data_IF_717646750539
#
_entry.id   IF_717646750539
#
_cell.length_a   1.000
_cell.length_b   1.000
_cell.length_c   1.000
_cell.angle_alpha   90.00
_cell.angle_beta   90.00
_cell.angle_gamma   90.00
#
_symmetry.space_group_name_H-M   'P 1'
#
loop_
_entity.id
_entity.type
_entity.pdbx_description
1 polymer ?
#
# COMPACT_ATOMS: atom_id res chain seq x y z
N UNK A 1 -8.16 -1.81 -27.28
CA UNK A 1 -6.69 -1.10 -26.08
C UNK A 1 -5.61 -1.79 -26.46
N UNK A 2 -4.31 -0.71 -26.69
CA UNK A 2 -3.24 -0.82 -26.96
C UNK A 2 -2.13 -1.25 -25.57
N UNK A 3 -1.46 -2.07 -26.24
CA UNK A 3 -1.28 -3.11 -24.59
C UNK A 3 0.48 -2.43 -25.02
N UNK A 4 0.39 -1.37 -25.41
CA UNK A 4 2.45 -0.57 -25.56
C UNK A 4 3.70 -1.69 -26.46
N UNK A 5 2.66 -2.80 -26.78
CA UNK A 5 3.83 -3.48 -27.96
C UNK A 5 3.55 -3.60 -29.26
N UNK A 6 2.58 -2.54 -29.86
CA UNK A 6 1.89 -1.89 -31.33
C UNK A 6 1.03 -3.22 -31.39
N UNK A 7 0.57 -3.93 -30.41
CA UNK A 7 -0.63 -4.67 -30.28
C UNK A 7 -1.74 -4.53 -30.05
N UNK A 8 -3.05 -4.56 -30.22
CA UNK A 8 -4.51 -4.26 -29.78
C UNK A 8 -4.69 -5.46 -29.14
N UNK A 9 -4.86 -5.47 -27.64
CA UNK A 9 -5.93 -6.58 -26.61
C UNK A 9 -7.14 -5.67 -26.69
N UNK A 10 -8.07 -7.12 -27.13
CA UNK A 10 -9.16 -7.29 -26.40
C UNK A 10 -9.43 -6.53 -24.91
N UNK A 11 -10.20 -5.44 -24.54
CA UNK A 11 -10.49 -5.91 -23.23
C UNK A 11 -11.72 -5.75 -22.72
N UNK A 12 -12.16 -5.94 -21.84
CA UNK A 12 -13.80 -6.29 -21.14
C UNK A 12 -13.76 -5.46 -19.71
N UNK A 13 -14.87 -4.36 -19.51
CA UNK A 13 -15.03 -4.41 -17.55
C UNK A 13 -16.04 -5.50 -17.13
N UNK A 14 -15.66 -5.71 -16.31
CA UNK A 14 -16.16 -6.44 -15.42
C UNK A 14 -16.20 -5.99 -14.15
N UNK A 15 -17.36 -6.27 -12.84
CA UNK A 15 -18.39 -6.16 -11.94
C UNK A 15 -18.18 -6.52 -11.02
N UNK A 16 -17.33 -6.00 -9.87
CA UNK A 16 -16.74 -7.36 -9.14
C UNK A 16 -17.47 -6.88 -7.98
N UNK A 17 -18.16 -7.74 -6.70
CA UNK A 17 -18.84 -7.03 -5.82
C UNK A 17 -18.36 -7.24 -4.62
N UNK A 18 -17.67 -6.47 -3.72
CA UNK A 18 -16.83 -6.60 -2.44
C UNK A 18 -17.93 -7.14 -1.60
N UNK A 19 -17.89 -8.56 -1.42
CA UNK A 19 -18.26 -9.71 0.14
C UNK A 19 -18.22 -9.02 1.31
N UNK A 20 -17.90 -7.93 1.55
CA UNK A 20 -17.40 -7.15 3.06
C UNK A 20 -18.67 -5.97 3.33
N UNK A 21 -18.56 -5.63 1.77
CA UNK A 21 -19.05 -4.07 1.78
C UNK A 21 -20.44 -4.15 1.23
N UNK A 22 -20.70 -4.88 0.25
CA UNK A 22 -21.31 -4.63 -0.49
C UNK A 22 -21.60 -4.26 -1.94
N UNK A 23 -20.41 -3.33 -1.84
CA UNK A 23 -20.47 -2.52 -3.39
C UNK A 23 -19.93 -3.49 -4.25
N UNK A 24 -19.77 -2.35 -5.61
CA UNK A 24 -19.89 -2.80 -7.08
C UNK A 24 -19.16 -2.05 -7.46
N UNK A 25 -17.72 -2.91 -8.20
CA UNK A 25 -16.39 -2.11 -8.54
C UNK A 25 -16.25 -2.98 -10.16
N UNK A 26 -16.06 -1.87 -11.13
CA UNK A 26 -15.80 -2.23 -12.20
C UNK A 26 -14.26 -2.14 -12.02
N UNK A 27 -13.85 -3.01 -13.32
CA UNK A 27 -12.77 -3.58 -13.15
C UNK A 27 -12.18 -3.94 -15.14
N UNK A 28 -11.73 -3.25 -15.58
CA UNK A 28 -10.71 -3.23 -16.90
C UNK A 28 -10.10 -4.94 -16.64
N UNK A 29 -9.88 -5.06 -17.74
CA UNK A 29 -9.69 -6.75 -18.08
C UNK A 29 -8.63 -7.05 -19.35
N UNK A 30 -7.47 -7.48 -19.41
CA UNK A 30 -7.19 -7.80 -20.78
C UNK A 30 -6.26 -8.52 -20.80
N UNK A 31 -6.03 -9.20 -21.66
CA UNK A 31 -4.68 -10.35 -21.74
C UNK A 31 -3.78 -9.69 -22.75
N UNK A 32 -2.34 -10.07 -22.52
CA UNK A 32 -1.15 -9.65 -22.76
C UNK A 32 -0.49 -10.96 -22.49
N UNK A 33 0.55 -11.49 -23.84
CA UNK A 33 1.35 -12.19 -23.59
C UNK A 33 0.91 -13.27 -22.69
N UNK A 34 -0.30 -14.22 -23.12
CA UNK A 34 -0.56 -14.94 -22.32
C UNK A 34 -1.78 -15.09 -21.17
N UNK A 35 -0.79 -13.71 -20.42
CA UNK A 35 -1.43 -13.57 -18.73
C UNK A 35 -2.43 -12.69 -19.14
N UNK A 36 -3.53 -12.47 -17.61
CA UNK A 36 -4.52 -11.64 -17.80
C UNK A 36 -4.36 -10.89 -17.38
N UNK A 37 -4.28 -9.19 -17.68
CA UNK A 37 -3.91 -8.27 -16.73
C UNK A 37 -5.66 -7.33 -15.96
N UNK A 38 -5.36 -6.54 -15.37
CA UNK A 38 -6.61 -6.50 -14.46
C UNK A 38 -5.96 -4.62 -13.76
N UNK A 39 -7.22 -3.70 -14.12
CA UNK A 39 -7.07 -2.50 -13.12
C UNK A 39 -8.56 -2.01 -12.86
N UNK A 40 -8.54 -2.36 -11.36
CA UNK A 40 -9.59 -1.48 -10.55
C UNK A 40 -9.57 0.14 -11.04
N UNK A 41 -11.07 0.30 -11.97
CA UNK A 41 -11.65 1.71 -12.65
C UNK A 41 -12.21 2.68 -11.15
N UNK A 42 -13.16 2.24 -10.55
CA UNK A 42 -13.84 2.85 -9.35
C UNK A 42 -14.78 2.00 -9.19
N UNK A 43 -15.66 2.28 -7.78
CA UNK A 43 -17.19 2.19 -7.54
C UNK A 43 -18.26 2.69 -8.64
N UNK A 44 -18.93 1.66 -8.75
CA UNK A 44 -19.89 2.28 -9.51
C UNK A 44 -21.70 1.80 -8.87
N UNK A 45 -22.62 2.61 -8.64
CA UNK A 45 -23.87 2.36 -8.33
C UNK A 45 -24.57 2.60 -9.02
N UNK A 46 -25.15 1.98 -9.72
CA UNK A 46 -26.36 2.61 -10.57
C UNK A 46 -27.33 1.58 -10.69
N UNK A 47 -28.61 1.95 -11.04
CA UNK A 47 -29.59 0.92 -10.87
C UNK A 47 -29.71 -0.23 -11.39
N UNK A 48 -28.84 -0.58 -12.79
CA UNK A 48 -28.79 -1.58 -13.48
C UNK A 48 -27.32 -2.24 -13.68
N UNK A 49 -26.94 -3.25 -13.99
CA UNK A 49 -25.94 -3.89 -14.64
C UNK A 49 -25.64 -3.12 -15.35
N UNK A 50 -26.34 -2.95 -16.70
CA UNK A 50 -26.08 -2.53 -18.05
C UNK A 50 -25.26 -0.83 -17.64
N UNK A 51 -25.54 -0.55 -16.86
CA UNK A 51 -25.38 1.16 -16.40
C UNK A 51 -24.43 1.10 -15.85
N UNK A 52 -24.30 0.25 -14.74
CA UNK A 52 -22.95 -0.27 -14.02
C UNK A 52 -21.60 -0.60 -14.87
N UNK A 53 -22.04 -1.17 -16.19
CA UNK A 53 -20.53 -1.58 -17.39
C UNK A 53 -20.53 -0.09 -18.35
N UNK A 54 -21.50 0.73 -18.58
CA UNK A 54 -21.65 1.85 -18.97
C UNK A 54 -20.31 3.08 -18.24
N UNK A 55 -20.89 2.72 -17.10
CA UNK A 55 -19.96 3.45 -16.15
C UNK A 55 -18.68 3.37 -16.37
N UNK A 56 -18.37 1.87 -16.27
CA UNK A 56 -16.97 1.29 -15.76
C UNK A 56 -16.22 1.68 -17.56
N UNK A 57 -16.86 1.66 -18.14
CA UNK A 57 -16.19 2.35 -19.71
C UNK A 57 -16.05 3.30 -19.77
N UNK A 58 -17.13 4.30 -19.07
CA UNK A 58 -16.61 6.03 -18.79
C UNK A 58 -15.58 6.23 -18.07
N UNK A 59 -15.13 5.53 -16.80
CA UNK A 59 -14.11 5.28 -15.75
C UNK A 59 -13.02 4.92 -16.54
N UNK A 60 -12.91 3.98 -18.01
CA UNK A 60 -11.79 3.50 -18.31
C UNK A 60 -11.49 4.64 -19.27
N UNK A 61 -11.99 5.45 -20.15
CA UNK A 61 -11.94 6.26 -20.57
C UNK A 61 -11.34 7.29 -20.10
N UNK A 62 -11.70 8.02 -19.21
CA UNK A 62 -10.90 9.22 -18.04
C UNK A 62 -9.93 8.93 -16.98
N UNK A 63 -9.81 7.73 -16.75
CA UNK A 63 -8.15 6.67 -16.73
C UNK A 63 -7.55 6.94 -17.93
N UNK A 64 -7.73 7.26 -19.09
CA UNK A 64 -6.40 7.23 -20.27
C UNK A 64 -6.13 5.57 -20.62
N UNK A 65 -7.17 4.52 -19.87
CA UNK A 65 -6.35 3.14 -19.75
C UNK A 65 -6.61 3.15 -21.27
N UNK A 66 -7.14 3.34 -22.11
CA UNK A 66 -8.13 2.96 -23.57
C UNK A 66 -7.39 3.30 -24.50
N UNK A 67 -6.32 4.61 -24.44
CA UNK A 67 -5.62 5.26 -25.11
C UNK A 67 -3.90 4.70 -24.96
N UNK A 68 -3.70 4.89 -26.49
CA UNK A 68 -2.42 4.03 -26.66
C UNK A 68 -1.25 5.35 -26.63
N UNK A 69 -1.76 6.54 -25.91
CA UNK A 69 -0.56 7.59 -26.25
C UNK A 69 -0.33 8.00 -24.10
N UNK A 70 1.02 7.89 -24.55
CA UNK A 70 1.59 7.98 -23.18
C UNK A 70 2.13 9.77 -22.76
N UNK A 71 1.89 9.98 -21.71
CA UNK A 71 3.02 11.37 -21.51
C UNK A 71 4.30 11.35 -22.29
N UNK A 72 4.55 12.05 -22.40
CA UNK A 72 6.25 12.27 -22.88
C UNK A 72 7.31 12.14 -21.63
N UNK A 73 7.97 11.51 -21.67
CA UNK A 73 8.78 10.86 -20.75
C UNK A 73 8.08 9.60 -19.89
N UNK A 74 7.32 9.50 -20.17
CA UNK A 74 6.17 8.11 -19.18
C UNK A 74 7.35 7.23 -18.80
N UNK A 75 7.37 6.81 -17.52
CA UNK A 75 7.78 5.80 -16.67
C UNK A 75 7.55 4.15 -17.21
N UNK A 76 5.92 4.67 -17.29
CA UNK A 76 5.30 3.48 -17.74
C UNK A 76 5.31 2.83 -19.44
N UNK A 77 5.18 2.16 -19.38
CA UNK A 77 5.36 1.55 -21.00
C UNK A 77 3.74 1.46 -21.91
N UNK A 78 2.81 1.02 -21.19
CA UNK A 78 1.55 1.83 -21.41
C UNK A 78 0.57 2.41 -20.66
N UNK A 79 -0.28 3.07 -21.36
CA UNK A 79 -1.09 3.90 -20.29
C UNK A 79 -1.72 2.62 -19.18
N UNK A 80 -2.53 1.53 -19.57
CA UNK A 80 -2.79 0.65 -18.69
C UNK A 80 -1.74 0.54 -17.55
N UNK A 81 -0.68 0.33 -17.78
CA UNK A 81 0.41 0.13 -16.59
C UNK A 81 0.67 1.25 -15.42
N UNK A 82 0.80 2.48 -16.21
CA UNK A 82 0.61 3.77 -15.21
C UNK A 82 -0.44 4.09 -14.78
N UNK A 83 -2.12 3.25 -15.15
CA UNK A 83 -3.00 3.52 -14.04
C UNK A 83 -3.25 2.51 -13.21
N UNK A 84 -2.95 1.42 -13.17
CA UNK A 84 -2.54 0.52 -12.52
C UNK A 84 -1.73 0.66 -11.40
N UNK A 85 -0.26 1.45 -11.83
CA UNK A 85 0.22 2.09 -10.69
C UNK A 85 -0.25 2.98 -9.99
N UNK A 86 -0.85 4.17 -10.32
CA UNK A 86 -1.64 5.21 -9.88
C UNK A 86 -2.51 4.87 -8.74
N UNK A 87 -2.89 3.71 -9.15
CA UNK A 87 -4.39 3.03 -8.58
C UNK A 87 -4.25 2.42 -7.11
N UNK A 88 -2.82 2.06 -6.90
CA UNK A 88 -2.26 1.61 -5.56
C UNK A 88 -2.11 2.48 -4.91
N UNK A 89 -2.88 1.95 -4.03
CA UNK A 89 -3.08 2.89 -2.80
C UNK A 89 -2.24 2.90 -1.50
N UNK A 90 -1.34 4.04 -1.39
CA UNK A 90 -0.32 4.63 -0.15
C UNK A 90 -0.71 4.54 1.14
N UNK A 91 -2.11 3.91 1.50
CA UNK A 91 -2.92 3.77 3.06
C UNK A 91 -3.87 3.03 2.83
N UNK A 92 -4.47 2.55 4.07
CA UNK A 92 -5.20 1.42 3.95
C UNK A 92 -5.12 0.23 3.35
N UNK A 93 -4.38 -0.65 2.89
CA UNK A 93 -4.03 -1.66 2.17
C UNK A 93 -4.29 -3.03 3.03
N UNK A 94 -4.13 -4.09 2.58
CA UNK A 94 -5.32 -5.25 3.10
C UNK A 94 -3.97 -5.36 3.80
N UNK A 95 -2.82 -5.48 3.98
CA UNK A 95 -1.84 -5.63 4.86
C UNK A 95 -2.16 -4.93 6.55
N UNK A 96 -1.97 -3.95 6.32
CA UNK A 96 -2.28 -2.36 7.47
C UNK A 96 -3.60 -3.12 8.10
N UNK A 97 -4.72 -3.27 7.43
CA UNK A 97 -6.02 -3.41 7.62
C UNK A 97 -6.28 -4.58 8.64
N UNK A 98 -5.51 -5.48 8.01
CA UNK A 98 -5.56 -6.92 8.78
C UNK A 98 -4.69 -6.60 10.65
N UNK A 99 -3.60 -6.33 10.10
CA UNK A 99 -2.67 -5.54 11.44
C UNK A 99 -3.42 -5.31 12.40
N UNK A 100 -4.14 -4.02 12.05
CA UNK A 100 -4.99 -3.31 12.82
C UNK A 100 -5.87 -3.88 13.46
N UNK A 101 -6.86 -4.87 12.80
CA UNK A 101 -8.12 -5.66 13.21
C UNK A 101 -7.31 -6.16 14.44
N UNK A 102 -6.30 -7.11 14.02
CA UNK A 102 -5.66 -7.83 15.38
C UNK A 102 -5.13 -7.14 16.25
N UNK A 103 -4.88 -6.34 16.35
CA UNK A 103 -3.93 -5.03 17.33
C UNK A 103 -5.22 -4.82 17.84
N UNK A 104 -6.71 -3.89 17.75
CA UNK A 104 -7.94 -3.67 18.01
C UNK A 104 -8.18 -4.33 18.80
N UNK A 105 -8.35 -5.80 18.28
CA UNK A 105 -9.02 -7.26 19.34
C UNK A 105 -8.43 -7.28 20.57
N UNK A 106 -6.85 -7.15 20.27
CA UNK A 106 -5.50 -7.41 21.55
C UNK A 106 -6.08 -6.65 22.53
N UNK A 107 -6.37 -5.16 22.23
CA UNK A 107 -7.32 -4.79 23.27
C UNK A 107 -6.23 -3.19 23.15
N UNK A 108 -5.49 -3.28 22.32
CA UNK A 108 -4.63 -2.03 21.75
C UNK A 108 -5.45 -0.72 21.07
N UNK A 109 -4.94 0.47 21.69
CA UNK A 109 -5.37 1.71 21.01
C UNK A 109 -3.98 2.74 20.30
N UNK A 110 -4.66 2.95 19.13
CA UNK A 110 -3.34 3.36 18.60
C UNK A 110 -4.11 4.62 17.75
N UNK A 111 -3.41 5.18 16.61
CA UNK A 111 -3.55 6.66 15.92
C UNK A 111 -3.05 5.68 14.64
N UNK A 112 -3.65 6.00 13.27
CA UNK A 112 -3.67 5.41 11.89
C UNK A 112 -3.14 6.36 11.27
N UNK A 113 -2.27 6.25 10.29
CA UNK A 113 -1.71 6.89 9.34
C UNK A 113 -1.29 8.60 10.03
N UNK A 114 -0.62 8.42 11.45
CA UNK A 114 -0.51 9.74 12.02
C UNK A 114 1.26 9.66 11.75
N UNK A 115 1.65 11.05 12.48
CA UNK A 115 2.88 11.63 12.32
C UNK A 115 3.30 11.68 13.54
N UNK A 116 3.91 10.08 14.05
CA UNK A 116 4.40 10.57 15.45
C UNK A 116 5.39 11.68 15.99
N UNK A 117 6.28 12.02 15.58
CA UNK A 117 6.72 13.75 15.55
C UNK A 117 6.25 15.10 14.77
N UNK A 118 5.15 15.65 15.36
CA UNK A 118 4.94 16.77 14.49
C UNK A 118 5.55 17.64 13.30
N UNK A 119 7.10 17.70 14.16
CA UNK A 119 7.87 18.29 13.05
C UNK A 119 8.38 17.42 11.78
N UNK A 120 8.63 16.14 12.13
CA UNK A 120 8.91 15.49 11.46
C UNK A 120 7.73 15.51 10.07
N UNK A 121 8.27 15.29 8.85
CA UNK A 121 7.07 15.17 8.03
C UNK A 121 7.07 13.88 7.47
N UNK A 122 7.04 12.69 8.25
CA UNK A 122 6.90 11.60 8.29
C UNK A 122 5.51 10.65 8.83
N UNK A 123 4.47 10.21 8.18
CA UNK A 123 3.43 9.06 8.21
C UNK A 123 3.93 8.25 8.60
N UNK A 124 3.44 7.32 9.95
CA UNK A 124 3.68 5.80 10.25
C UNK A 124 2.14 5.00 10.09
N UNK A 125 1.92 4.13 9.90
CA UNK A 125 0.79 3.53 9.63
C UNK A 125 -0.48 3.44 10.87
N UNK A 126 0.48 2.98 11.81
CA UNK A 126 0.34 3.03 13.36
C UNK A 126 0.88 3.61 13.79
N UNK A 127 0.90 3.73 14.81
CA UNK A 127 1.32 4.93 15.97
C UNK A 127 0.77 4.61 17.01
N UNK A 128 1.58 4.28 18.59
CA UNK A 128 1.34 4.04 19.97
C UNK A 128 1.48 5.45 20.04
N UNK A 129 1.20 6.63 20.88
CA UNK A 129 1.84 7.56 21.13
C UNK A 129 2.44 7.68 22.69
N UNK A 130 1.51 6.86 23.66
CA UNK A 130 1.94 6.50 24.54
C UNK A 130 3.28 5.93 24.74
N UNK A 131 2.95 4.58 23.99
CA UNK A 131 4.57 3.65 24.11
C UNK A 131 5.73 4.26 23.36
N UNK A 132 5.50 5.60 22.19
CA UNK A 132 6.25 5.74 21.52
C UNK A 132 7.04 4.80 20.49
N UNK A 133 5.55 4.14 19.80
CA UNK A 133 6.08 3.37 18.63
C UNK A 133 5.44 3.14 17.87
N UNK A 134 5.92 3.35 16.76
CA UNK A 134 6.03 3.71 15.08
C UNK A 134 5.97 2.54 14.18
N UNK A 135 4.62 2.25 13.99
CA UNK A 135 4.62 1.00 12.99
C UNK A 135 4.74 1.30 11.52
N UNK A 136 5.82 0.67 10.42
CA UNK A 136 5.33 0.60 8.88
C UNK A 136 5.44 -0.59 8.32
N UNK A 137 4.47 -0.67 7.34
CA UNK A 137 3.85 -1.93 6.81
C UNK A 137 4.34 -1.73 5.54
N UNK A 138 5.72 -1.95 5.39
CA UNK A 138 6.27 -2.04 3.82
C UNK A 138 5.56 -3.14 2.71
N UNK A 139 5.51 -2.28 1.48
CA UNK A 139 5.37 -3.10 0.54
C UNK A 139 6.17 -3.86 -0.29
N UNK A 140 6.57 -5.15 -0.36
CA UNK A 140 7.29 -5.77 -1.04
C UNK A 140 7.81 -5.22 -2.50
N UNK A 141 7.07 -4.85 -3.10
CA UNK A 141 8.11 -4.47 -4.26
C UNK A 141 8.15 -2.32 -4.50
N UNK A 142 7.64 -1.72 -3.31
CA UNK A 142 7.75 -0.22 -3.22
C UNK A 142 9.52 -0.21 -2.01
N UNK A 143 9.53 -0.85 -1.35
CA UNK A 143 10.86 -1.43 -0.79
C UNK A 143 12.05 -2.11 -0.76
N UNK A 144 11.65 -2.69 -1.74
CA UNK A 144 12.51 -3.91 -2.33
C UNK A 144 12.79 -4.86 -1.35
N UNK A 145 11.91 -5.36 -1.11
CA UNK A 145 11.99 -6.91 -0.48
C UNK A 145 12.60 -8.06 -0.61
N UNK A 146 14.03 -8.13 0.23
CA UNK A 146 14.57 -9.25 -0.41
C UNK A 146 14.21 -10.98 -1.15
N UNK A 147 13.08 -11.37 -0.21
CA UNK A 147 12.37 -12.49 -0.83
C UNK A 147 11.56 -12.32 -1.84
N UNK A 148 10.65 -11.03 -1.92
CA UNK A 148 9.75 -10.73 -2.48
C UNK A 148 9.90 -9.85 -3.90
N UNK A 149 11.11 -9.13 -3.60
CA UNK A 149 11.07 -7.97 -4.66
C UNK A 149 11.04 -8.24 -6.18
N UNK A 150 10.84 -7.89 -6.86
CA UNK A 150 10.47 -8.14 -8.58
C UNK A 150 10.99 -6.86 -9.25
N UNK A 151 11.87 -6.80 -9.59
CA UNK A 151 12.85 -6.10 -10.68
C UNK A 151 12.29 -5.80 -11.44
N UNK A 152 11.03 -4.76 -12.36
CA UNK A 152 10.46 -4.70 -13.74
C UNK A 152 11.67 -5.06 -14.65
N UNK A 153 11.55 -5.90 -15.91
CA UNK A 153 12.24 -5.68 -17.29
C UNK A 153 12.38 -4.87 -17.90
N UNK A 154 11.45 -3.36 -18.03
CA UNK A 154 11.33 -2.58 -18.31
C UNK A 154 11.90 -1.94 -17.39
N UNK A 155 12.55 0.01 -18.00
CA UNK A 155 12.82 1.28 -17.04
C UNK A 155 13.29 0.96 -15.70
N UNK A 156 14.39 -0.61 -15.89
CA UNK A 156 15.12 -0.75 -14.88
C UNK A 156 16.09 0.00 -14.30
N UNK A 157 16.65 0.87 -14.83
CA UNK A 157 17.54 1.82 -14.40
C UNK A 157 16.69 2.92 -13.47
N UNK A 158 15.47 3.01 -13.67
CA UNK A 158 14.63 4.10 -13.19
C UNK A 158 13.96 3.00 -11.64
N UNK A 159 13.38 2.01 -11.74
CA UNK A 159 13.14 1.61 -11.09
C UNK A 159 14.08 1.31 -9.78
N UNK A 160 15.24 0.73 -10.00
CA UNK A 160 16.37 0.33 -9.09
C UNK A 160 16.37 1.91 -8.55
N UNK A 161 16.74 3.29 -8.91
CA UNK A 161 16.57 4.38 -8.53
C UNK A 161 15.91 4.72 -7.90
N UNK A 162 14.47 4.69 -8.29
CA UNK A 162 12.83 4.69 -6.86
C UNK A 162 12.96 4.09 -5.57
N UNK A 163 13.44 2.72 -5.96
CA UNK A 163 13.27 1.50 -4.94
C UNK A 163 14.65 1.74 -4.04
N UNK A 164 15.89 2.04 -4.56
CA UNK A 164 17.03 2.63 -3.74
C UNK A 164 16.44 4.07 -2.78
N UNK A 165 16.02 5.24 -3.35
CA UNK A 165 15.47 6.40 -2.77
C UNK A 165 14.65 5.84 -1.81
N UNK A 166 13.54 5.25 -2.19
CA UNK A 166 12.94 4.37 -1.28
C UNK A 166 13.02 4.11 0.09
N UNK A 167 14.02 3.23 0.07
CA UNK A 167 14.91 2.67 1.01
C UNK A 167 16.02 3.38 1.73
N UNK A 168 16.45 4.63 1.28
CA UNK A 168 17.41 5.39 2.00
C UNK A 168 16.21 6.30 2.50
N UNK A 169 15.25 6.81 2.02
CA UNK A 169 14.13 7.30 3.18
C UNK A 169 13.39 6.41 4.18
N UNK A 170 13.72 5.49 4.04
CA UNK A 170 13.36 4.42 4.99
C UNK A 170 14.26 4.86 6.54
N UNK A 171 15.17 4.30 5.67
CA UNK A 171 16.53 4.45 6.74
C UNK A 171 16.49 5.37 7.13
N UNK A 172 16.53 6.53 6.65
CA UNK A 172 16.38 8.25 7.57
C UNK A 172 15.22 7.99 8.24
N UNK A 173 14.03 7.90 7.88
CA UNK A 173 13.01 8.02 8.60
C UNK A 173 13.05 7.08 9.76
N UNK A 174 13.71 6.02 10.59
CA UNK A 174 14.12 4.99 11.18
C UNK A 174 15.02 5.69 12.46
N UNK A 175 16.08 6.23 11.55
CA UNK A 175 17.06 7.20 11.89
C UNK A 175 16.63 8.44 13.04
N UNK A 176 15.60 9.61 12.38
CA UNK A 176 15.08 10.36 13.05
C UNK A 176 14.03 9.89 14.07
N UNK A 177 12.89 8.70 14.03
CA UNK A 177 12.37 8.78 15.15
C UNK A 177 13.08 7.97 16.14
N UNK A 178 14.02 7.07 15.70
CA UNK A 178 15.23 6.45 17.08
C UNK A 178 15.50 8.02 17.81
N UNK A 179 16.28 8.53 16.83
CA UNK A 179 17.14 9.75 17.61
C UNK A 179 15.59 10.54 19.01
N UNK A 180 14.31 10.66 18.09
CA UNK A 180 13.21 11.32 18.90
C UNK A 180 12.98 10.61 20.24
N UNK A 181 13.63 9.22 20.60
CA UNK A 181 13.61 8.34 21.43
C UNK A 181 11.57 7.66 21.00
N UNK A 182 11.56 7.45 19.51
CA UNK A 182 10.64 6.28 19.50
C UNK A 182 11.45 5.01 19.17
N UNK A 183 10.75 3.89 19.31
CA UNK A 183 10.63 2.66 18.64
C UNK A 183 10.50 2.30 17.63
N UNK A 184 10.74 2.07 16.62
CA UNK A 184 10.46 1.80 14.83
C UNK A 184 10.35 0.16 14.93
N UNK A 185 9.11 0.40 14.40
CA UNK A 185 8.76 -1.48 14.24
C UNK A 185 8.28 -1.39 12.40
N UNK A 186 9.26 -2.19 11.40
CA UNK A 186 9.14 -2.27 10.16
C UNK A 186 8.61 -3.71 9.95
N UNK A 187 7.39 -4.06 9.05
CA UNK A 187 6.91 -5.36 8.76
C UNK A 187 6.54 -5.27 7.50
N UNK A 188 6.69 -6.55 6.95
CA UNK A 188 6.46 -6.73 5.45
C UNK A 188 5.29 -6.56 5.19
N UNK A 189 4.69 -6.33 3.92
CA UNK A 189 3.15 -6.72 3.26
C UNK A 189 2.82 -8.40 3.43
N UNK A 190 3.87 -9.22 3.27
CA UNK A 190 3.69 -10.43 2.97
C UNK A 190 4.04 -11.27 4.53
N UNK A 191 4.29 -10.59 5.76
CA UNK A 191 4.35 -11.41 6.72
C UNK A 191 2.61 -11.50 7.25
N UNK A 192 3.02 -12.60 7.94
CA UNK A 192 1.48 -13.03 8.22
C UNK A 192 0.94 -12.00 9.26
N UNK A 193 -0.31 -11.74 9.29
CA UNK A 193 -0.84 -10.69 10.48
C UNK A 193 -1.00 -11.20 11.67
N UNK A 194 -0.89 -12.38 12.22
CA UNK A 194 -1.06 -12.64 13.49
C UNK A 194 0.93 -12.03 14.05
N UNK A 195 1.92 -12.78 13.49
CA UNK A 195 3.15 -12.47 13.18
C UNK A 195 3.61 -10.93 13.55
N UNK A 196 3.18 -10.59 12.70
CA UNK A 196 3.02 -8.76 12.40
C UNK A 196 2.67 -8.56 13.74
N UNK A 197 1.56 -9.02 14.41
CA UNK A 197 0.61 -8.19 15.46
C UNK A 197 0.99 -8.82 16.58
N UNK A 198 2.13 -10.22 17.05
CA UNK A 198 3.15 -10.59 18.14
C UNK A 198 3.87 -9.20 17.71
N UNK A 199 4.98 -9.30 16.90
CA UNK A 199 6.01 -8.24 17.16
C UNK A 199 5.29 -6.85 17.46
N UNK A 200 4.62 -6.19 17.04
CA UNK A 200 4.08 -5.04 17.57
C UNK A 200 3.55 -5.17 18.89
N UNK A 201 3.15 -6.10 19.61
CA UNK A 201 2.90 -6.23 20.40
C UNK A 201 3.96 -6.28 21.50
N UNK A 202 4.91 -7.42 21.33
CA UNK A 202 5.77 -6.77 22.24
C UNK A 202 7.06 -5.79 22.10
N UNK A 203 7.14 -5.52 21.09
CA UNK A 203 7.85 -3.60 20.99
C UNK A 203 7.01 -2.66 21.93
N UNK A 204 5.62 -2.78 21.87
CA UNK A 204 4.58 -1.94 22.44
C UNK A 204 5.02 -2.73 24.05
N UNK A 205 4.57 -3.37 24.34
CA UNK A 205 4.92 -4.31 25.93
C UNK A 205 6.34 -3.46 26.38
N UNK A 206 7.39 -4.02 25.67
CA UNK A 206 8.58 -3.32 26.24
C UNK A 206 9.42 -1.81 26.19
N UNK A 207 8.42 -1.30 25.32
CA UNK A 207 8.59 0.11 25.71
C UNK A 207 7.56 0.69 26.80
N UNK A 208 6.40 0.04 26.64
CA UNK A 208 5.56 0.45 27.81
C UNK A 208 6.71 0.17 29.60
N UNK A 209 7.10 -0.64 29.72
CA UNK A 209 7.57 -1.72 30.69
C UNK A 209 9.24 -0.72 30.64
N UNK A 210 9.80 -0.42 29.78
CA UNK A 210 10.86 0.86 29.73
C UNK A 210 10.62 1.91 30.19
N UNK A 211 9.38 2.80 29.86
CA UNK A 211 8.63 3.81 30.29
C UNK A 211 8.47 3.84 31.81
N UNK A 212 8.26 2.86 32.63
CA UNK A 212 7.39 2.83 33.93
C UNK A 212 9.05 2.81 35.08
N UNK A 213 8.75 4.36 35.73
CA UNK A 213 9.93 4.62 36.72
C UNK A 213 10.14 3.38 37.56
N UNK A 214 11.33 2.95 37.93
CA UNK A 214 11.41 1.78 38.53
C UNK A 214 11.33 2.43 40.06
N UNK A 215 9.62 2.32 40.76
CA UNK A 215 9.46 2.66 42.32
C UNK A 215 10.65 2.32 43.34
N UNK A 216 11.60 2.75 43.38
CA UNK A 216 12.70 2.83 44.30
C UNK A 216 12.10 2.37 45.56
N UNK A 217 11.73 1.15 46.14
CA UNK A 217 11.09 1.18 47.65
C UNK A 217 12.26 1.97 48.53
N UNK A 218 11.15 2.75 48.48
CA UNK A 218 11.46 3.61 50.33
C UNK A 218 10.96 3.07 51.67
N UNK A 219 12.15 2.67 52.32
CA UNK A 219 12.35 1.55 53.77
C UNK A 219 12.17 3.17 54.42
#
# INVERSE_FOLDING_TARGET
MDTGDGRSARASVVLDRSMRTGRVYATLRWRTGGRTASVRLGEVDRATRSENLREGWRLAREAGVLSAELPEGSWARSAATRASMRANKGKDTGPERRLRSILHQAGLRYRVSARPVPSLRRTADVVFTAAKVAVFVDGCFWHGCPDHGSMPASNRGFWTAKIAGNRARDAETTKLLEEAGWTVVRIWEHTAPEEAAKTVMTAVTAARTAARPVKEGGR
#
